data_IF_578675832667
#
_entry.id   IF_578675832667
#
_cell.length_a   1.000
_cell.length_b   1.000
_cell.length_c   1.000
_cell.angle_alpha   90.00
_cell.angle_beta   90.00
_cell.angle_gamma   90.00
#
_symmetry.space_group_name_H-M   'P 1'
#
loop_
_entity.id
_entity.type
_entity.pdbx_description
1 polymer ?
#
# COMPACT_ATOMS: atom_id res chain seq x y z
N UNK A 1 13.44 -27.86 -48.81
CA UNK A 1 14.59 -27.29 -49.34
C UNK A 1 14.42 -25.36 -49.37
N UNK A 2 14.80 -24.96 -48.49
CA UNK A 2 14.94 -23.61 -48.49
C UNK A 2 16.47 -23.27 -48.41
N UNK A 3 16.75 -22.81 -49.95
CA UNK A 3 17.79 -22.28 -49.91
C UNK A 3 18.29 -21.30 -49.17
N UNK A 4 19.16 -21.36 -48.46
CA UNK A 4 20.20 -20.48 -47.16
C UNK A 4 21.32 -19.80 -48.00
N UNK A 5 21.53 -19.53 -49.17
CA UNK A 5 22.78 -19.61 -49.68
C UNK A 5 23.27 -18.16 -50.07
N UNK A 6 22.24 -16.81 -50.43
CA UNK A 6 22.19 -15.87 -50.70
C UNK A 6 21.17 -14.98 -50.24
N UNK A 7 21.70 -14.03 -49.34
CA UNK A 7 21.29 -12.35 -49.00
C UNK A 7 21.63 -12.16 -47.99
N UNK A 8 21.86 -11.15 -47.52
CA UNK A 8 22.30 -10.47 -45.74
C UNK A 8 20.85 -10.33 -45.36
N UNK A 9 20.91 -10.79 -44.24
CA UNK A 9 19.81 -10.71 -43.09
C UNK A 9 19.85 -10.10 -41.70
N UNK A 10 19.13 -9.29 -41.67
CA UNK A 10 19.85 -7.87 -40.12
C UNK A 10 18.42 -8.10 -39.60
N UNK A 11 18.17 -8.11 -38.01
CA UNK A 11 17.59 -7.94 -37.71
C UNK A 11 18.07 -6.66 -36.33
N UNK A 12 16.84 -5.93 -36.18
CA UNK A 12 16.69 -4.46 -35.33
C UNK A 12 16.49 -5.30 -33.82
N UNK A 13 16.91 -5.25 -32.91
CA UNK A 13 16.49 -5.35 -31.18
C UNK A 13 15.68 -4.20 -30.35
N UNK A 14 15.27 -4.56 -29.86
CA UNK A 14 15.06 -3.67 -28.84
C UNK A 14 15.38 -3.98 -27.49
N UNK A 15 16.59 -3.26 -26.59
CA UNK A 15 17.30 -3.82 -25.57
C UNK A 15 16.75 -3.55 -24.10
N UNK A 16 16.38 -4.32 -23.46
CA UNK A 16 15.72 -3.75 -22.42
C UNK A 16 16.33 -4.50 -21.04
N UNK A 17 16.67 -3.63 -19.87
CA UNK A 17 17.14 -4.13 -18.41
C UNK A 17 16.15 -5.44 -17.71
N UNK A 18 16.54 -6.39 -17.68
CA UNK A 18 15.82 -7.35 -16.58
C UNK A 18 16.70 -7.86 -15.37
N UNK A 19 15.80 -8.23 -14.19
CA UNK A 19 16.34 -8.74 -13.24
C UNK A 19 17.34 -9.68 -13.16
N UNK A 20 17.32 -10.44 -14.18
CA UNK A 20 18.31 -11.64 -15.05
C UNK A 20 19.28 -10.84 -15.77
N UNK A 21 19.57 -9.73 -16.30
CA UNK A 21 20.42 -9.11 -17.59
C UNK A 21 19.91 -8.28 -18.34
N UNK A 22 20.24 -8.31 -19.76
CA UNK A 22 19.58 -7.44 -20.92
C UNK A 22 19.06 -8.74 -21.25
N UNK A 23 17.35 -8.38 -21.67
CA UNK A 23 16.89 -9.16 -22.89
C UNK A 23 16.72 -8.15 -24.31
N UNK A 24 16.98 -8.99 -24.93
CA UNK A 24 16.97 -8.58 -26.79
C UNK A 24 15.52 -9.04 -27.42
N UNK A 25 14.77 -7.93 -27.90
CA UNK A 25 13.67 -8.75 -28.27
C UNK A 25 13.58 -8.26 -30.18
N UNK A 26 13.50 -8.98 -31.02
CA UNK A 26 13.61 -8.19 -32.55
C UNK A 26 11.92 -7.60 -32.93
N UNK A 27 12.52 -6.37 -33.69
CA UNK A 27 10.87 -5.64 -33.52
C UNK A 27 11.32 -5.25 -35.49
N UNK A 28 12.25 -5.09 -35.97
CA UNK A 28 12.45 -5.25 -37.83
C UNK A 28 13.51 -6.59 -37.86
N UNK A 29 12.97 -6.69 -38.92
CA UNK A 29 13.70 -7.47 -39.64
C UNK A 29 13.69 -6.97 -41.36
N UNK A 30 14.95 -7.32 -41.63
CA UNK A 30 15.52 -6.70 -42.92
C UNK A 30 15.55 -7.90 -44.02
N UNK A 31 15.30 -8.33 -45.23
CA UNK A 31 15.65 -9.08 -46.46
C UNK A 31 15.88 -8.42 -47.73
N UNK A 32 16.88 -8.17 -48.30
CA UNK A 32 17.47 -8.01 -49.73
C UNK A 32 16.12 -7.95 -50.63
N UNK A 33 15.04 -8.68 -50.73
CA UNK A 33 14.30 -9.01 -51.62
C UNK A 33 12.78 -7.72 -50.87
N UNK A 34 12.99 -7.60 -49.50
CA UNK A 34 11.68 -6.79 -48.80
C UNK A 34 11.66 -5.90 -48.40
N UNK A 35 13.11 -5.56 -48.09
CA UNK A 35 13.37 -4.28 -47.09
C UNK A 35 13.13 -4.60 -45.97
N UNK A 36 13.21 -3.60 -44.85
CA UNK A 36 12.56 -3.62 -43.44
C UNK A 36 11.13 -3.97 -43.43
N UNK A 37 10.97 -5.16 -42.37
CA UNK A 37 9.70 -5.22 -42.63
C UNK A 37 9.44 -5.26 -41.09
N UNK A 38 8.21 -5.40 -40.32
CA UNK A 38 7.90 -5.80 -39.06
C UNK A 38 7.99 -6.94 -38.86
N UNK A 39 9.04 -7.17 -37.79
CA UNK A 39 9.10 -9.08 -37.57
C UNK A 39 7.28 -9.40 -37.29
N UNK A 40 7.43 -10.35 -37.87
CA UNK A 40 6.06 -11.16 -37.77
C UNK A 40 5.85 -11.74 -36.39
N UNK A 41 6.97 -11.84 -35.16
CA UNK A 41 7.12 -11.80 -33.83
C UNK A 41 5.34 -11.02 -33.44
N UNK A 42 4.70 -11.97 -33.01
CA UNK A 42 3.18 -11.18 -32.22
C UNK A 42 3.72 -9.96 -31.20
N UNK A 43 3.06 -8.75 -31.77
CA UNK A 43 3.53 -7.52 -31.12
C UNK A 43 2.72 -7.67 -29.94
N UNK A 44 4.01 -7.93 -28.80
CA UNK A 44 3.60 -8.72 -27.52
C UNK A 44 4.42 -7.39 -26.62
N UNK A 45 3.66 -6.21 -26.19
CA UNK A 45 4.06 -5.70 -24.69
C UNK A 45 4.43 -6.66 -23.60
N UNK A 46 5.46 -6.56 -23.11
CA UNK A 46 6.21 -7.04 -22.61
C UNK A 46 6.62 -6.13 -21.43
N UNK A 47 6.10 -6.35 -20.29
CA UNK A 47 6.28 -5.72 -18.61
C UNK A 47 7.13 -5.81 -18.34
N UNK A 48 8.05 -4.65 -17.16
CA UNK A 48 8.65 -4.41 -16.74
C UNK A 48 9.01 -6.00 -15.61
N UNK A 49 9.71 -6.87 -15.82
CA UNK A 49 9.43 -8.33 -15.22
C UNK A 49 9.51 -9.49 -15.86
N UNK A 50 9.36 -9.09 -16.99
CA UNK A 50 8.95 -10.16 -18.18
C UNK A 50 7.75 -10.74 -18.14
N UNK A 51 7.00 -10.17 -18.14
CA UNK A 51 5.81 -10.73 -17.71
C UNK A 51 4.70 -9.99 -19.13
N UNK A 52 4.12 -11.11 -19.23
CA UNK A 52 2.97 -10.75 -20.74
C UNK A 52 1.73 -9.89 -20.09
N UNK A 53 0.96 -10.38 -19.01
CA UNK A 53 0.06 -9.80 -18.09
C UNK A 53 0.42 -8.03 -17.40
N UNK A 54 -0.90 -7.12 -18.15
CA UNK A 54 -0.68 -5.71 -17.55
C UNK A 54 -0.42 -5.63 -16.43
N UNK A 55 0.69 -4.82 -15.55
CA UNK A 55 0.61 -4.54 -14.26
C UNK A 55 -0.52 -4.11 -13.75
N UNK A 56 -1.36 -4.26 -13.08
CA UNK A 56 -2.82 -3.62 -12.25
C UNK A 56 -1.81 -2.50 -11.69
N UNK A 57 -2.21 -1.30 -12.40
CA UNK A 57 -2.04 -0.13 -12.12
C UNK A 57 -2.15 0.39 -9.95
N UNK A 58 -2.72 -0.75 -9.45
CA UNK A 58 -3.01 -0.50 -8.19
C UNK A 58 -1.90 -1.46 -7.39
N UNK A 59 -1.13 -1.08 -6.27
CA UNK A 59 -0.29 -1.37 -5.16
C UNK A 59 -1.38 -2.36 -4.68
N UNK A 60 -0.50 -3.80 -4.29
CA UNK A 60 -0.84 -4.58 -3.68
C UNK A 60 -0.67 -4.82 -2.23
N UNK A 61 -1.55 -4.27 -1.32
CA UNK A 61 -1.35 -4.34 0.39
C UNK A 61 -0.81 -5.83 1.00
N UNK A 62 -1.22 -7.04 -0.04
CA UNK A 62 -0.98 -8.13 0.47
C UNK A 62 0.16 -8.51 0.80
N UNK A 63 1.04 -9.05 2.04
CA UNK A 63 2.26 -9.25 3.11
C UNK A 63 2.94 -8.01 3.23
N UNK A 64 2.39 -6.77 2.81
CA UNK A 64 3.36 -5.52 3.41
C UNK A 64 2.67 -5.66 4.91
N UNK A 65 4.33 -5.14 5.49
CA UNK A 65 3.94 -4.62 6.61
C UNK A 65 3.20 -2.88 7.04
N UNK A 66 2.24 -2.37 7.52
CA UNK A 66 2.06 -1.24 7.48
C UNK A 66 2.39 -0.79 9.07
N UNK A 67 2.77 0.40 8.87
CA UNK A 67 3.26 0.90 10.68
C UNK A 67 2.00 1.86 10.79
N UNK A 68 0.91 1.44 11.74
CA UNK A 68 -0.23 1.60 12.18
C UNK A 68 -0.01 2.93 12.87
N UNK A 69 -0.40 4.11 13.56
CA UNK A 69 -0.03 5.13 14.55
C UNK A 69 -1.56 4.87 15.12
N UNK A 70 -1.32 4.73 16.11
CA UNK A 70 -2.91 4.65 17.12
C UNK A 70 -2.60 5.31 18.61
N UNK A 71 -3.70 6.18 18.63
CA UNK A 71 -3.85 6.70 20.06
C UNK A 71 -4.68 6.33 21.22
N UNK A 72 -4.03 6.90 22.14
CA UNK A 72 -4.75 6.06 23.81
C UNK A 72 -6.39 7.07 23.78
N UNK A 73 -7.40 6.33 22.98
CA UNK A 73 -8.59 7.28 23.36
C UNK A 73 -9.79 6.27 23.74
N UNK A 74 -9.93 6.18 25.46
CA UNK A 74 -11.16 5.78 25.43
C UNK A 74 -12.35 6.08 25.08
N UNK A 75 -13.48 4.85 24.76
CA UNK A 75 -13.54 4.03 24.98
C UNK A 75 -12.93 3.50 22.82
N UNK A 76 -12.21 3.92 22.66
CA UNK A 76 -12.15 3.90 20.86
C UNK A 76 -10.81 2.71 21.12
N UNK A 77 -9.83 3.27 21.88
CA UNK A 77 -8.41 2.03 22.26
C UNK A 77 -8.25 2.20 23.82
N UNK A 78 -7.84 1.23 24.12
CA UNK A 78 -7.37 1.15 25.40
C UNK A 78 -6.15 0.28 25.37
N UNK A 79 -5.49 1.01 26.14
CA UNK A 79 -4.00 0.28 26.71
C UNK A 79 -3.87 0.02 27.60
N UNK A 80 -3.86 -1.49 27.84
CA UNK A 80 -3.68 -2.61 29.35
C UNK A 80 -3.12 -2.92 29.53
N UNK A 81 -1.68 -2.85 30.68
CA UNK A 81 -0.41 -3.58 30.59
C UNK A 81 -0.69 -4.64 31.36
N UNK A 82 -0.33 -6.24 30.60
CA UNK A 82 -0.55 -7.32 31.17
C UNK A 82 0.49 -7.84 31.52
N UNK A 83 0.50 -8.49 32.36
CA UNK A 83 1.50 -9.49 32.78
C UNK A 83 1.58 -10.56 32.05
N UNK A 84 2.35 -11.08 31.09
CA UNK A 84 2.36 -12.05 30.51
C UNK A 84 2.96 -13.78 31.11
N UNK A 85 2.87 -14.64 30.59
CA UNK A 85 2.80 -15.52 31.53
C UNK A 85 4.64 -15.95 31.67
N UNK A 86 4.98 -15.28 30.83
CA UNK A 86 6.53 -15.27 31.01
C UNK A 86 7.33 -13.59 31.89
N UNK A 87 5.97 -13.28 32.56
CA UNK A 87 6.66 -12.22 33.50
C UNK A 87 7.31 -10.80 32.97
N UNK A 88 7.00 -10.89 31.71
CA UNK A 88 6.81 -9.49 31.04
C UNK A 88 5.75 -8.57 30.93
N UNK A 89 6.30 -7.42 31.20
CA UNK A 89 5.04 -6.59 30.99
C UNK A 89 4.86 -6.44 29.69
N UNK A 90 3.78 -6.79 29.32
CA UNK A 90 3.43 -6.72 27.72
C UNK A 90 2.10 -5.77 27.58
N UNK A 91 2.23 -4.47 26.72
CA UNK A 91 1.11 -3.73 26.18
C UNK A 91 0.01 -4.41 25.65
N UNK A 92 -1.07 -4.02 26.07
CA UNK A 92 -2.46 -4.96 25.35
C UNK A 92 -2.78 -3.79 24.95
N UNK A 93 -3.57 -3.98 23.56
CA UNK A 93 -4.13 -2.93 22.72
C UNK A 93 -5.89 -3.26 22.96
N UNK A 94 -6.87 -2.95 23.75
CA UNK A 94 -8.14 -3.02 23.41
C UNK A 94 -9.24 -2.28 23.32
N UNK A 95 -10.28 -2.45 22.77
CA UNK A 95 -11.27 -1.80 22.30
C UNK A 95 -11.69 -1.98 20.60
N UNK A 96 -12.63 -0.43 19.84
CA UNK A 96 -12.91 -0.72 18.16
C UNK A 96 -12.02 -0.63 17.90
N UNK A 97 -10.51 0.63 18.04
CA UNK A 97 -9.76 0.44 17.00
C UNK A 97 -9.00 -0.69 16.70
N UNK A 98 -7.95 -1.36 17.73
CA UNK A 98 -7.61 -2.77 17.24
C UNK A 98 -8.15 -4.11 16.78
N UNK A 99 -9.98 -3.75 17.35
CA UNK A 99 -10.70 -5.09 16.54
C UNK A 99 -10.89 -4.57 15.05
N UNK A 100 -10.78 -3.27 14.69
CA UNK A 100 -11.00 -2.91 13.28
C UNK A 100 -9.85 -3.06 12.50
N UNK A 101 -8.53 -3.34 13.33
CA UNK A 101 -6.98 -2.98 12.60
C UNK A 101 -7.11 -4.76 12.38
N UNK A 102 -7.08 -5.44 12.92
CA UNK A 102 -7.37 -7.05 12.76
C UNK A 102 -8.37 -7.37 11.65
N UNK A 103 -9.63 -6.72 11.31
CA UNK A 103 -10.79 -7.25 10.64
C UNK A 103 -9.97 -6.68 9.45
N UNK A 104 -9.61 -5.59 9.23
CA UNK A 104 -9.13 -5.06 7.70
C UNK A 104 -7.95 -5.56 7.50
N UNK A 105 -6.53 -6.17 8.65
CA UNK A 105 -5.76 -6.95 8.24
C UNK A 105 -6.07 -8.08 7.71
N UNK A 106 -7.00 -9.17 7.84
CA UNK A 106 -7.37 -10.08 7.46
C UNK A 106 -8.04 -10.20 6.09
N UNK A 107 -9.33 -9.16 5.79
CA UNK A 107 -9.50 -8.72 4.75
C UNK A 107 -8.72 -8.61 2.97
N UNK A 108 -7.75 -7.84 3.94
CA UNK A 108 -6.89 -7.14 3.10
C UNK A 108 -5.15 -7.68 2.27
N UNK A 109 -5.09 -8.17 3.74
CA UNK A 109 -4.03 -8.95 3.74
C UNK A 109 -2.58 -8.80 4.16
N UNK A 110 -2.86 -7.30 4.47
CA UNK A 110 -1.59 -6.46 5.15
C UNK A 110 -0.96 -6.98 6.73
N UNK A 111 0.24 -7.15 6.68
CA UNK A 111 0.60 -7.22 8.14
C UNK A 111 0.47 -6.05 9.27
N UNK A 112 -0.52 -6.20 10.41
CA UNK A 112 -0.30 -4.61 11.33
C UNK A 112 0.60 -4.47 12.12
N UNK A 113 1.48 -3.38 12.15
CA UNK A 113 2.43 -3.12 13.12
C UNK A 113 1.78 -1.75 13.92
N UNK A 114 1.28 -2.06 14.77
CA UNK A 114 0.43 -1.50 15.80
C UNK A 114 1.28 -0.58 16.41
N UNK A 115 1.07 0.47 16.43
CA UNK A 115 2.70 1.71 17.32
C UNK A 115 1.49 2.71 18.11
N UNK A 116 1.46 2.82 19.57
CA UNK A 116 1.13 3.94 20.17
C UNK A 116 1.99 4.83 19.98
N UNK A 117 1.18 5.62 19.69
CA UNK A 117 1.78 7.34 19.64
C UNK A 117 1.81 7.78 21.26
N UNK A 118 3.03 9.01 21.51
CA UNK A 118 3.27 9.21 22.82
C UNK A 118 2.29 9.68 23.66
N UNK A 119 1.68 9.76 24.32
CA UNK A 119 0.78 10.44 25.24
C UNK A 119 0.69 11.51 25.17
N UNK A 120 1.42 12.76 24.96
CA UNK A 120 1.93 13.92 24.47
C UNK A 120 1.79 14.88 23.51
N UNK A 121 1.35 13.47 22.18
CA UNK A 121 0.82 13.71 20.91
C UNK A 121 -0.15 14.50 21.41
N UNK A 122 -0.15 15.39 20.00
CA UNK A 122 -1.41 15.77 19.23
C UNK A 122 -2.12 15.61 18.37
N UNK A 123 -3.36 15.35 18.07
CA UNK A 123 -3.95 14.85 16.66
C UNK A 123 -3.43 15.80 15.42
N UNK A 124 -2.89 16.96 15.30
CA UNK A 124 -2.22 17.78 14.46
C UNK A 124 -0.49 17.28 14.62
N UNK A 125 0.22 16.56 15.44
CA UNK A 125 1.21 15.98 15.30
C UNK A 125 1.34 14.38 14.91
N UNK A 126 0.03 13.81 14.71
CA UNK A 126 -0.32 12.42 14.22
C UNK A 126 -0.21 12.72 13.05
N UNK A 127 -0.86 13.63 12.05
CA UNK A 127 -1.47 13.84 11.18
C UNK A 127 0.22 14.11 10.49
N UNK A 128 1.01 15.00 10.87
CA UNK A 128 2.60 15.82 10.47
C UNK A 128 3.58 14.14 10.83
N UNK A 129 3.24 12.88 11.65
CA UNK A 129 4.03 11.92 11.59
C UNK A 129 3.75 11.17 10.57
N UNK A 130 2.25 10.94 10.27
CA UNK A 130 2.44 10.39 8.61
C UNK A 130 2.78 11.18 7.59
N UNK A 131 2.60 12.41 7.60
CA UNK A 131 3.06 13.48 5.84
C UNK A 131 4.73 13.04 6.41
N UNK A 132 5.23 12.75 7.46
CA UNK A 132 6.94 12.77 7.74
C UNK A 132 7.03 11.35 7.60
N UNK A 133 6.22 10.04 7.49
CA UNK A 133 6.46 9.09 6.93
C UNK A 133 7.21 8.45 8.03
N UNK A 134 6.52 8.68 9.30
CA UNK A 134 6.65 7.57 10.32
C UNK A 134 5.58 6.33 10.30
N UNK A 135 4.62 6.98 10.16
CA UNK A 135 2.98 6.21 10.14
C UNK A 135 2.91 6.30 8.77
N UNK A 136 2.21 4.41 7.88
CA UNK A 136 1.92 4.71 6.96
C UNK A 136 0.46 5.18 6.89
N UNK A 137 -0.40 4.90 8.48
CA UNK A 137 -1.67 5.18 8.45
C UNK A 137 -1.26 5.37 9.59
N UNK A 138 -2.58 5.87 9.99
CA UNK A 138 -2.92 6.54 11.51
C UNK A 138 -4.79 6.21 11.42
N UNK A 139 -4.71 5.32 12.77
CA UNK A 139 -6.31 5.00 13.35
C UNK A 139 -6.98 5.36 14.54
N UNK A 140 -7.88 6.31 14.90
CA UNK A 140 -8.27 6.80 15.91
C UNK A 140 -9.31 7.73 15.60
N UNK A 141 -9.93 8.47 16.86
CA UNK A 141 -10.75 9.65 16.36
C UNK A 141 -10.15 10.94 16.32
N UNK A 142 -10.04 10.46 15.44
CA UNK A 142 -9.02 12.28 14.10
C UNK A 142 -10.29 12.93 13.33
N UNK A 143 -10.79 14.08 14.21
CA UNK A 143 -11.64 14.66 13.41
C UNK A 143 -11.10 15.32 11.89
N UNK A 144 -12.15 15.18 11.03
CA UNK A 144 -11.82 15.37 9.68
C UNK A 144 -11.93 16.67 9.33
N UNK A 145 -10.88 17.97 9.39
CA UNK A 145 -11.09 19.05 8.92
C UNK A 145 -10.63 19.87 7.88
N UNK A 146 -10.64 20.81 7.16
CA UNK A 146 -10.27 20.75 5.76
C UNK A 146 -8.87 21.13 5.33
N UNK A 147 -8.34 22.08 6.63
CA UNK A 147 -6.66 22.04 7.15
C UNK A 147 -6.31 21.11 6.73
N UNK A 148 -7.08 19.56 7.51
CA UNK A 148 -6.05 18.68 7.50
C UNK A 148 -6.59 17.57 6.12
N UNK A 149 -7.22 17.78 5.77
CA UNK A 149 -7.30 17.60 4.09
C UNK A 149 -6.16 17.83 3.25
N UNK A 150 -5.36 19.31 3.55
CA UNK A 150 -4.69 19.54 2.34
C UNK A 150 -3.78 18.75 2.59
N UNK A 151 -2.79 17.67 3.92
CA UNK A 151 -2.06 17.60 4.47
C UNK A 151 -1.98 15.96 4.09
N UNK A 152 -3.19 15.60 4.37
CA UNK A 152 -3.49 13.88 4.30
C UNK A 152 -4.80 13.01 3.66
N UNK A 153 -5.16 12.28 3.24
CA UNK A 153 -6.25 11.28 2.52
C UNK A 153 -6.59 10.78 3.65
N UNK A 154 -7.81 11.27 3.70
CA UNK A 154 -9.23 10.23 4.34
C UNK A 154 -9.96 9.32 4.04
N UNK A 155 -10.04 8.38 4.59
CA UNK A 155 -11.09 7.43 4.68
C UNK A 155 -12.46 7.51 4.90
N UNK A 156 -13.57 7.33 4.53
CA UNK A 156 -14.80 7.58 4.98
C UNK A 156 -14.37 7.85 6.25
N UNK A 157 -15.91 8.40 7.24
CA UNK A 157 -16.15 8.89 8.11
C UNK A 157 -16.04 7.34 8.97
N UNK A 158 -15.61 6.57 9.90
CA UNK A 158 -15.73 5.42 10.75
C UNK A 158 -16.92 5.77 11.73
N UNK A 159 -17.36 7.17 12.23
CA UNK A 159 -18.18 7.35 13.15
C UNK A 159 -18.69 8.92 12.54
N UNK A 160 -19.68 9.41 12.59
CA UNK A 160 -20.41 10.54 12.47
C UNK A 160 -20.59 10.94 13.75
N UNK A 161 -19.79 11.89 13.99
CA UNK A 161 -19.75 12.15 15.40
C UNK A 161 -20.52 13.50 15.61
N UNK A 162 -21.76 13.27 16.10
CA UNK A 162 -22.33 14.58 16.46
C UNK A 162 -22.15 15.00 17.81
N UNK A 163 -21.79 16.51 18.41
CA UNK A 163 -21.88 17.31 19.44
C UNK A 163 -22.76 16.93 20.46
N UNK A 164 -22.89 16.63 21.69
CA UNK A 164 -24.04 16.17 22.39
C UNK A 164 -23.99 16.70 23.88
N UNK A 165 -24.51 17.59 24.56
CA UNK A 165 -24.69 18.51 26.19
C UNK A 165 -25.19 16.97 26.92
N UNK A 166 -24.54 16.38 27.62
CA UNK A 166 -24.92 15.54 28.82
C UNK A 166 -25.20 16.12 29.93
N UNK A 167 -26.49 16.44 31.11
CA UNK A 167 -27.03 16.36 31.60
C UNK A 167 -27.71 15.44 32.80
N UNK A 168 -27.29 16.25 34.37
CA UNK A 168 -27.78 14.63 34.85
C UNK A 168 -29.37 14.88 35.39
N UNK A 169 -30.02 13.77 35.04
CA UNK A 169 -31.45 13.44 35.05
C UNK A 169 -32.06 13.54 36.31
N UNK A 170 -33.00 14.38 36.36
CA UNK A 170 -33.42 15.04 37.91
C UNK A 170 -34.76 13.85 38.32
N UNK A 171 -34.31 13.22 39.09
CA UNK A 171 -35.34 12.36 39.71
C UNK A 171 -36.79 12.82 40.25
N UNK A 172 -38.18 12.01 39.40
CA UNK A 172 -39.28 12.73 39.86
C UNK A 172 -39.88 12.33 41.16
#
# INVERSE_FOLDING_TARGET
VTDRIIGSYYYLQNVQPSVNGLNFIPVLEYSDSTNWKTSKQTNVIIWPGNSLVSPTGRAILKGISLRIGVIESMPFTIVTNVIDESGQNTTKFTGYVPDLIEMLADKIGFIPNIQLAPSNQTYSGLIQAVVNGQYDIVIGDVTVTATRRELVGFSNAIFDNSLRIIMRKTPY
#
